data_IF_494910567902
#
_entry.id   IF_494910567902
#
_cell.length_a   1.000
_cell.length_b   1.000
_cell.length_c   1.000
_cell.angle_alpha   90.00
_cell.angle_beta   90.00
_cell.angle_gamma   90.00
#
_symmetry.space_group_name_H-M   'P 1'
#
loop_
_entity.id
_entity.type
_entity.pdbx_description
1 polymer ?
#
# COMPACT_ATOMS: atom_id res chain seq x y z
N UNK A 1 -51.37 -52.16 25.34
CA UNK A 1 -49.68 -51.32 24.78
C UNK A 1 -49.58 -51.38 23.67
N UNK A 2 -49.37 -49.99 23.32
CA UNK A 2 -49.26 -49.34 22.06
C UNK A 2 -47.67 -48.84 21.94
N UNK A 3 -46.69 -49.35 21.18
CA UNK A 3 -45.78 -49.16 21.03
C UNK A 3 -45.60 -48.01 19.83
N UNK A 4 -44.86 -46.80 20.49
CA UNK A 4 -44.51 -46.11 19.63
C UNK A 4 -43.81 -46.15 18.91
N UNK A 5 -43.62 -45.91 17.25
CA UNK A 5 -42.60 -46.02 16.70
C UNK A 5 -42.04 -44.58 16.24
N UNK A 6 -40.58 -44.14 17.43
CA UNK A 6 -39.55 -43.22 16.44
C UNK A 6 -39.02 -43.45 15.48
N UNK A 7 -39.77 -42.79 13.93
CA UNK A 7 -39.50 -42.50 12.90
C UNK A 7 -38.14 -41.60 13.11
N UNK A 8 -37.23 -42.09 13.52
CA UNK A 8 -36.01 -41.01 13.05
C UNK A 8 -35.83 -40.34 11.34
N UNK A 9 -35.98 -39.31 11.08
CA UNK A 9 -35.59 -38.75 10.11
C UNK A 9 -34.45 -38.55 9.82
N UNK A 10 -33.45 -39.62 9.08
CA UNK A 10 -32.23 -39.16 8.20
C UNK A 10 -32.47 -38.43 6.98
N UNK A 11 -32.16 -37.00 7.45
CA UNK A 11 -31.89 -36.09 6.19
C UNK A 11 -30.57 -36.05 5.48
N UNK A 12 -31.33 -36.77 4.25
CA UNK A 12 -30.39 -36.93 3.46
C UNK A 12 -29.63 -35.43 3.27
N UNK A 13 -28.34 -35.40 3.62
CA UNK A 13 -27.88 -34.88 3.37
C UNK A 13 -27.07 -34.80 1.46
N UNK A 14 -27.98 -33.58 1.03
CA UNK A 14 -27.12 -33.41 -0.69
C UNK A 14 -25.59 -33.44 -0.24
N UNK A 15 -25.15 -33.83 -0.86
CA UNK A 15 -23.44 -33.88 -1.28
C UNK A 15 -23.71 -32.29 -1.94
N UNK A 16 -22.93 -31.59 -1.25
CA UNK A 16 -22.41 -30.33 -1.53
C UNK A 16 -21.10 -30.34 -2.49
N UNK A 17 -21.32 -30.20 -3.55
CA UNK A 17 -19.82 -30.12 -4.48
C UNK A 17 -18.93 -29.46 -4.16
N UNK A 18 -17.93 -30.26 -3.91
CA UNK A 18 -16.41 -29.87 -3.32
C UNK A 18 -16.13 -28.57 -4.18
N UNK A 19 -16.65 -27.99 -5.83
CA UNK A 19 -16.17 -27.16 -6.09
C UNK A 19 -17.08 -25.45 -5.63
N UNK A 20 -18.48 -26.01 -5.54
CA UNK A 20 -18.98 -25.11 -4.74
C UNK A 20 -19.03 -24.41 -3.27
N UNK A 21 -18.46 -25.76 -2.51
CA UNK A 21 -17.98 -25.21 -1.03
C UNK A 21 -16.89 -23.90 -1.17
N UNK A 22 -16.07 -24.42 -2.16
CA UNK A 22 -14.71 -23.47 -2.10
C UNK A 22 -15.16 -21.98 -2.56
N UNK A 23 -15.70 -22.07 -3.88
CA UNK A 23 -16.22 -20.98 -4.25
C UNK A 23 -16.83 -20.20 -3.23
N UNK A 24 -17.86 -20.53 -2.42
CA UNK A 24 -18.43 -20.08 -1.21
C UNK A 24 -18.08 -19.82 -0.31
N UNK A 25 -16.45 -20.31 0.40
CA UNK A 25 -15.52 -20.04 1.34
C UNK A 25 -15.36 -18.72 0.47
N UNK A 26 -14.19 -18.54 -0.60
CA UNK A 26 -14.12 -17.55 -1.45
C UNK A 26 -14.65 -16.20 -1.28
N UNK A 27 -15.91 -16.60 -1.80
CA UNK A 27 -16.69 -15.23 -1.59
C UNK A 27 -17.19 -14.72 -0.55
N UNK A 28 -17.26 -15.83 0.71
CA UNK A 28 -17.34 -15.38 1.92
C UNK A 28 -16.44 -14.59 2.91
N UNK A 29 -14.95 -14.84 2.30
CA UNK A 29 -13.99 -14.07 2.59
C UNK A 29 -13.62 -13.33 2.63
N UNK A 30 -13.69 -12.94 1.21
CA UNK A 30 -13.55 -11.76 0.43
C UNK A 30 -14.62 -10.54 1.59
N UNK A 31 -15.83 -10.82 0.95
CA UNK A 31 -17.16 -10.31 1.79
C UNK A 31 -16.83 -9.51 3.11
N UNK A 32 -16.18 -10.77 3.95
CA UNK A 32 -15.83 -10.16 5.34
C UNK A 32 -14.42 -9.67 5.31
N UNK A 33 -13.67 -9.63 4.66
CA UNK A 33 -12.27 -8.95 4.14
C UNK A 33 -12.95 -7.62 4.17
N UNK A 34 -13.82 -7.25 3.11
CA UNK A 34 -14.21 -6.21 2.50
C UNK A 34 -14.99 -5.01 4.02
N UNK A 35 -15.72 -6.26 4.80
CA UNK A 35 -16.68 -5.33 5.70
C UNK A 35 -15.55 -5.38 7.22
N UNK A 36 -14.25 -5.65 7.05
CA UNK A 36 -13.19 -5.39 7.89
C UNK A 36 -13.49 -6.46 9.02
N UNK A 37 -14.19 -7.20 8.72
CA UNK A 37 -14.52 -8.46 9.80
C UNK A 37 -13.45 -9.81 9.75
N UNK A 38 -12.38 -9.29 10.07
CA UNK A 38 -10.77 -9.95 9.81
C UNK A 38 -10.86 -11.50 10.32
N UNK A 39 -11.19 -11.98 11.60
CA UNK A 39 -11.22 -13.26 11.99
C UNK A 39 -12.29 -14.05 11.05
N UNK A 40 -13.10 -13.41 10.84
CA UNK A 40 -14.21 -14.04 9.61
C UNK A 40 -13.75 -14.26 8.82
N UNK A 41 -12.61 -13.18 7.81
CA UNK A 41 -12.27 -13.91 6.68
C UNK A 41 -11.28 -14.55 6.81
N UNK A 42 -10.38 -14.61 8.01
CA UNK A 42 -9.51 -15.68 8.16
C UNK A 42 -9.65 -16.91 8.24
N UNK A 43 -11.30 -17.12 9.26
CA UNK A 43 -11.54 -18.93 9.17
C UNK A 43 -11.81 -19.12 7.63
N UNK A 44 -12.61 -18.57 7.03
CA UNK A 44 -12.89 -18.75 5.53
C UNK A 44 -11.35 -18.91 4.44
N UNK A 45 -10.80 -17.66 4.94
CA UNK A 45 -9.36 -18.87 4.17
C UNK A 45 -8.62 -19.29 4.15
N UNK A 46 -8.73 -19.90 5.55
CA UNK A 46 -7.97 -21.17 6.14
C UNK A 46 -8.90 -22.85 5.70
N UNK A 47 -10.06 -22.27 5.57
CA UNK A 47 -10.75 -23.59 5.18
C UNK A 47 -10.64 -23.51 3.48
N UNK A 48 -10.63 -22.33 2.95
CA UNK A 48 -10.54 -22.61 1.64
C UNK A 48 -8.60 -22.97 0.93
N UNK A 49 -8.38 -22.97 1.90
CA UNK A 49 -6.73 -23.65 1.48
C UNK A 49 -6.65 -24.79 2.36
N UNK A 50 -7.36 -25.34 2.94
CA UNK A 50 -7.27 -27.23 3.55
C UNK A 50 -8.40 -27.93 2.73
N UNK A 51 -9.51 -27.10 2.01
CA UNK A 51 -9.96 -27.93 0.75
C UNK A 51 -9.27 -28.10 -0.05
N UNK A 52 -8.85 -26.70 -0.57
CA UNK A 52 -7.94 -26.58 -2.06
C UNK A 52 -6.90 -26.57 -2.04
N UNK A 53 -5.86 -27.26 -1.38
CA UNK A 53 -4.81 -27.20 -1.33
C UNK A 53 -4.13 -26.56 -2.23
N UNK A 54 -4.04 -26.97 -3.53
CA UNK A 54 -3.58 -26.72 -5.21
C UNK A 54 -4.28 -25.59 -5.44
N UNK A 55 -4.82 -24.65 -4.78
CA UNK A 55 -5.75 -23.77 -5.38
C UNK A 55 -4.71 -22.69 -4.86
N UNK A 56 -4.52 -21.75 -5.91
CA UNK A 56 -3.53 -20.53 -5.85
C UNK A 56 -5.10 -19.56 -4.81
N UNK A 57 -5.78 -19.16 -5.36
CA UNK A 57 -7.10 -18.41 -4.61
C UNK A 57 -7.16 -18.55 -3.65
N UNK A 58 -6.97 -19.78 -2.80
CA UNK A 58 -7.18 -19.44 -1.20
C UNK A 58 -6.10 -19.18 -0.77
N UNK A 59 -4.50 -19.18 -1.10
CA UNK A 59 -3.68 -19.05 -0.49
C UNK A 59 -3.63 -17.04 -0.88
N UNK A 60 -3.96 -16.82 -1.93
CA UNK A 60 -4.68 -15.20 -2.51
C UNK A 60 -5.33 -14.46 -1.33
N UNK A 61 -6.09 -15.32 -0.78
CA UNK A 61 -7.82 -14.88 0.18
C UNK A 61 -7.06 -14.49 1.51
N UNK A 62 -6.00 -15.94 1.65
CA UNK A 62 -5.52 -15.90 2.71
C UNK A 62 -4.25 -14.77 3.31
N UNK A 63 -3.37 -14.52 1.94
CA UNK A 63 -2.26 -13.25 2.30
C UNK A 63 -3.18 -11.99 1.85
N UNK A 64 -4.11 -11.45 1.24
CA UNK A 64 -4.89 -10.74 1.18
C UNK A 64 -5.21 -9.95 2.79
N UNK A 65 -5.78 -11.29 3.83
CA UNK A 65 -6.50 -11.27 5.58
C UNK A 65 -5.26 -11.16 6.49
N UNK A 66 -4.07 -11.50 6.16
CA UNK A 66 -2.81 -11.60 7.05
C UNK A 66 -2.28 -10.33 6.51
N UNK A 67 -1.72 -9.52 5.18
CA UNK A 67 -1.79 -8.10 5.32
C UNK A 67 -2.32 -7.44 5.81
N UNK A 68 -4.28 -7.80 5.11
CA UNK A 68 -4.68 -6.73 6.48
C UNK A 68 -4.35 -6.52 7.75
N UNK A 69 -4.81 -7.66 8.56
CA UNK A 69 -3.88 -7.90 9.88
C UNK A 69 -2.58 -7.41 10.01
N UNK A 70 -1.46 -6.84 9.12
CA UNK A 70 -0.30 -6.44 9.32
C UNK A 70 0.78 -7.41 9.79
N UNK A 71 0.06 -8.64 9.07
CA UNK A 71 0.89 -10.04 9.47
C UNK A 71 2.19 -10.29 8.05
N UNK A 72 3.09 -9.39 7.79
CA UNK A 72 3.14 -9.08 6.27
C UNK A 72 4.29 -10.51 5.99
N UNK A 73 4.89 -10.97 6.72
CA UNK A 73 5.65 -11.68 6.40
C UNK A 73 5.33 -13.24 6.12
N UNK A 74 3.44 -13.28 7.11
CA UNK A 74 2.79 -14.35 6.18
C UNK A 74 2.09 -14.24 4.94
N UNK A 75 1.88 -13.14 5.31
CA UNK A 75 1.73 -12.63 3.76
C UNK A 75 1.98 -12.89 2.75
N UNK A 76 3.24 -12.51 2.67
CA UNK A 76 4.35 -12.43 2.05
C UNK A 76 4.59 -14.01 1.28
N UNK A 77 4.80 -15.26 2.70
CA UNK A 77 4.66 -16.54 2.33
C UNK A 77 3.46 -17.05 1.56
N UNK A 78 2.44 -16.43 1.77
CA UNK A 78 0.70 -17.14 1.14
C UNK A 78 1.26 -16.44 -0.25
N UNK A 79 1.38 -15.63 -0.27
CA UNK A 79 1.39 -14.91 -2.11
C UNK A 79 2.57 -15.76 -2.86
N UNK A 80 3.43 -16.27 -2.11
CA UNK A 80 4.69 -17.16 -2.41
C UNK A 80 4.31 -18.21 -2.72
N UNK A 81 3.42 -19.07 -2.06
CA UNK A 81 2.70 -20.30 -2.54
C UNK A 81 1.78 -19.95 -3.47
N UNK A 82 1.39 -19.04 -3.34
CA UNK A 82 0.09 -18.67 -4.77
C UNK A 82 0.65 -18.39 -6.13
N UNK A 83 2.13 -17.49 -6.01
CA UNK A 83 2.45 -17.63 -7.29
C UNK A 83 3.35 -19.20 -7.60
N UNK A 84 3.88 -19.71 -6.34
CA UNK A 84 4.25 -20.87 -7.29
C UNK A 84 3.00 -21.99 -7.99
N UNK A 85 1.68 -21.91 -7.58
CA UNK A 85 1.10 -22.64 -7.69
C UNK A 85 0.41 -21.97 -9.50
N UNK A 86 0.30 -20.46 -9.68
CA UNK A 86 0.08 -19.27 -10.79
C UNK A 86 0.73 -18.68 -11.09
N UNK A 87 2.38 -18.92 -11.39
CA UNK A 87 2.97 -17.92 -11.77
C UNK A 87 2.61 -16.80 -12.73
N UNK A 88 1.19 -16.93 -13.42
CA UNK A 88 0.59 -15.95 -14.06
C UNK A 88 -0.14 -14.97 -13.43
N UNK A 89 -0.23 -15.65 -12.26
CA UNK A 89 -1.25 -14.16 -11.12
C UNK A 89 -0.05 -13.33 -11.23
N UNK A 90 -0.93 -12.09 -11.88
CA UNK A 90 0.29 -11.19 -11.74
C UNK A 90 -0.06 -10.10 -10.12
N UNK A 91 -1.50 -10.19 -9.96
CA UNK A 91 -1.74 -9.96 -8.43
C UNK A 91 -1.17 -10.03 -7.69
N UNK A 92 -1.08 -11.80 -7.65
CA UNK A 92 -0.04 -11.94 -6.39
C UNK A 92 1.33 -11.00 -6.20
N UNK A 93 1.50 -10.92 -7.29
CA UNK A 93 3.46 -10.19 -7.51
C UNK A 93 2.75 -8.77 -6.58
N UNK A 94 2.50 -8.25 -7.32
CA UNK A 94 1.64 -7.06 -6.94
C UNK A 94 1.18 -6.64 -5.11
N UNK A 95 0.81 -7.82 -4.78
CA UNK A 95 0.80 -7.86 -3.18
C UNK A 95 1.69 -8.14 -2.73
N UNK A 96 2.45 -9.45 -2.72
CA UNK A 96 3.56 -9.66 -2.68
C UNK A 96 5.13 -8.53 -2.26
N UNK A 97 4.97 -7.63 -3.35
CA UNK A 97 5.55 -6.69 -3.65
C UNK A 97 6.07 -5.40 -2.83
N UNK A 98 4.36 -5.50 -2.01
CA UNK A 98 3.78 -4.21 -1.05
C UNK A 98 4.12 -4.80 -0.09
N UNK A 99 4.27 -5.81 0.62
CA UNK A 99 4.67 -6.95 1.85
C UNK A 99 6.22 -6.76 2.10
N UNK A 100 6.67 -7.29 0.81
CA UNK A 100 8.17 -6.90 1.26
C UNK A 100 8.59 -5.54 1.33
N UNK A 101 7.75 -4.57 0.75
CA UNK A 101 8.31 -2.79 1.25
C UNK A 101 8.12 -2.71 2.57
N UNK A 102 6.70 -3.05 2.55
CA UNK A 102 6.34 -3.29 4.70
C UNK A 102 7.87 -3.49 5.43
N UNK A 103 8.17 -4.95 4.93
CA UNK A 103 9.04 -5.35 5.75
C UNK A 103 10.79 -4.73 5.00
N UNK A 104 10.55 -3.44 4.44
CA UNK A 104 11.96 -3.29 4.25
C UNK A 104 13.18 -4.10 2.99
N UNK A 105 11.95 -5.06 2.57
CA UNK A 105 13.23 -5.80 1.28
C UNK A 105 12.83 -4.97 0.41
N UNK A 106 13.39 -4.07 0.18
CA UNK A 106 13.26 -3.12 -1.00
C UNK A 106 13.56 -3.79 -2.31
N UNK A 107 14.58 -4.90 -2.44
CA UNK A 107 15.10 -5.41 -3.90
C UNK A 107 13.95 -6.27 -4.14
N UNK A 108 13.34 -7.02 -3.26
CA UNK A 108 12.59 -8.11 -3.40
C UNK A 108 11.13 -7.43 -3.81
N UNK A 109 11.01 -6.13 -3.35
CA UNK A 109 10.02 -5.60 -3.22
C UNK A 109 9.61 -5.24 -5.44
N UNK A 110 10.73 -4.37 -5.64
CA UNK A 110 11.17 -3.96 -6.90
C UNK A 110 10.91 -5.05 -7.62
N UNK A 111 11.81 -6.58 -7.35
CA UNK A 111 11.39 -7.27 -8.09
C UNK A 111 9.99 -7.99 -8.75
N UNK A 112 9.17 -7.82 -7.55
CA UNK A 112 7.80 -8.15 -7.88
C UNK A 112 7.01 -7.59 -8.73
N UNK A 113 7.00 -5.91 -8.28
CA UNK A 113 6.67 -4.90 -9.22
C UNK A 113 7.11 -4.92 -10.48
N UNK A 114 8.44 -5.20 -10.60
CA UNK A 114 9.01 -5.61 -12.17
C UNK A 114 7.91 -6.63 -12.94
N UNK A 115 8.07 -7.86 -12.30
CA UNK A 115 7.24 -8.85 -12.39
C UNK A 115 5.82 -8.87 -12.74
N UNK A 116 4.95 -8.09 -11.51
CA UNK A 116 3.48 -7.75 -11.81
C UNK A 116 3.69 -6.71 -13.59
N UNK A 117 4.37 -5.46 -13.63
CA UNK A 117 4.38 -4.85 -14.89
C UNK A 117 5.16 -5.97 -15.92
N UNK A 118 5.86 -6.66 -16.16
CA UNK A 118 5.94 -7.82 -17.37
C UNK A 118 5.11 -8.30 -17.63
N UNK A 119 3.91 -8.95 -16.59
CA UNK A 119 2.36 -9.41 -17.23
C UNK A 119 1.26 -8.46 -17.53
N UNK A 120 1.22 -7.31 -16.76
CA UNK A 120 0.83 -6.31 -16.96
C UNK A 120 1.01 -4.74 -17.50
N UNK A 121 1.99 -5.14 -19.06
CA UNK A 121 2.34 -3.79 -19.01
C UNK A 121 1.47 -2.57 -19.04
N UNK A 122 0.70 -2.84 -19.57
CA UNK A 122 -0.45 -1.15 -19.09
C UNK A 122 -0.44 -0.43 -17.86
N UNK A 123 -0.29 -1.11 -17.39
CA UNK A 123 -0.41 -0.55 -15.62
C UNK A 123 1.08 -0.04 -15.02
N UNK A 124 1.97 0.57 -16.65
CA UNK A 124 3.23 0.53 -15.93
C UNK A 124 3.26 2.17 -15.37
N UNK A 125 2.32 2.61 -16.01
CA UNK A 125 2.16 4.83 -16.10
C UNK A 125 1.51 5.12 -14.62
N UNK A 126 0.55 4.36 -14.02
CA UNK A 126 0.13 4.57 -12.88
C UNK A 126 1.05 3.33 -11.54
N UNK A 127 2.15 2.68 -11.71
CA UNK A 127 2.29 1.54 -10.88
C UNK A 127 3.46 3.00 -9.96
N UNK A 128 2.77 3.86 -8.97
CA UNK A 128 3.61 4.48 -8.17
C UNK A 128 4.55 4.25 -7.18
N UNK A 129 3.88 3.13 -6.57
CA UNK A 129 4.31 1.95 -5.44
C UNK A 129 5.59 1.59 -6.08
N UNK A 130 6.35 1.22 -7.63
CA UNK A 130 7.63 0.56 -7.97
C UNK A 130 8.28 1.96 -8.19
N UNK A 131 7.71 3.26 -8.47
CA UNK A 131 8.13 4.48 -7.95
C UNK A 131 8.93 4.98 -6.83
N UNK A 132 8.26 4.37 -5.75
CA UNK A 132 8.73 4.42 -4.14
C UNK A 132 9.68 3.66 -3.93
N UNK A 133 9.43 2.35 -4.64
CA UNK A 133 10.79 0.96 -4.11
C UNK A 133 12.06 1.27 -4.99
N UNK A 134 11.73 1.87 -6.40
CA UNK A 134 13.00 2.59 -7.09
C UNK A 134 13.84 3.71 -6.45
N UNK A 135 12.59 4.86 -5.22
CA UNK A 135 13.53 5.80 -4.60
C UNK A 135 14.66 4.92 -3.22
N UNK A 136 13.75 4.02 -3.17
CA UNK A 136 14.56 3.20 -1.82
C UNK A 136 15.86 2.48 -2.21
N UNK A 137 15.74 1.79 -3.32
CA UNK A 137 16.70 1.37 -3.86
C UNK A 137 17.56 1.85 -4.96
N UNK A 138 17.89 3.41 -4.19
CA UNK A 138 18.66 3.98 -5.12
C UNK A 138 19.07 4.49 -6.14
N UNK A 139 17.98 3.64 -7.34
CA UNK A 139 17.68 3.90 -8.86
C UNK A 139 16.80 4.92 -9.02
N UNK A 140 17.37 6.24 -8.22
CA UNK A 140 16.80 7.43 -8.59
C UNK A 140 16.27 8.00 -10.06
N UNK A 141 17.47 7.54 -11.15
CA UNK A 141 16.94 8.19 -12.56
C UNK A 141 15.59 7.37 -13.07
N UNK A 142 15.18 6.11 -12.69
CA UNK A 142 14.22 5.11 -13.47
C UNK A 142 12.87 5.64 -12.10
N UNK A 143 13.14 5.93 -10.95
CA UNK A 143 12.05 5.96 -10.45
C UNK A 143 11.32 7.86 -11.05
N UNK A 144 12.51 8.79 -11.17
CA UNK A 144 12.08 10.39 -11.55
C UNK A 144 11.50 9.76 -12.96
N UNK A 145 11.98 8.66 -14.33
CA UNK A 145 11.24 8.47 -15.23
C UNK A 145 10.05 8.10 -14.84
N UNK A 146 9.47 7.03 -14.15
CA UNK A 146 8.38 6.28 -13.37
C UNK A 146 7.55 7.01 -12.99
N UNK A 147 7.64 8.10 -12.35
CA UNK A 147 6.32 9.35 -12.08
C UNK A 147 6.52 10.62 -13.16
N UNK A 148 7.69 10.73 -13.91
CA UNK A 148 6.96 11.06 -15.06
C UNK A 148 6.17 10.61 -15.99
N UNK A 149 6.59 9.12 -16.42
CA UNK A 149 5.60 8.38 -17.21
C UNK A 149 4.06 8.87 -16.53
N UNK A 150 3.95 8.40 -14.94
CA UNK A 150 2.77 8.67 -14.67
C UNK A 150 1.62 10.39 -14.27
N UNK A 151 2.50 11.12 -14.84
CA UNK A 151 1.93 12.34 -15.09
C UNK A 151 0.75 12.91 -15.32
N UNK A 152 0.47 11.92 -16.44
CA UNK A 152 -0.85 12.09 -16.84
C UNK A 152 -2.24 11.34 -16.16
N UNK A 153 -1.72 10.61 -15.81
CA UNK A 153 -2.21 9.07 -14.49
C UNK A 153 -2.85 10.46 -13.22
N UNK A 154 -2.00 10.88 -12.83
CA UNK A 154 -2.10 11.81 -11.46
C UNK A 154 -1.45 13.37 -11.80
N UNK A 155 -2.48 13.14 -13.13
CA UNK A 155 -1.92 15.01 -13.12
C UNK A 155 -2.90 16.57 -11.90
N UNK A 156 -3.69 15.62 -11.07
CA UNK A 156 -3.98 16.44 -9.91
C UNK A 156 -3.43 16.00 -8.48
N UNK A 157 -2.28 15.10 -8.88
CA UNK A 157 -1.93 14.32 -7.30
C UNK A 157 -0.78 14.95 -6.89
N UNK A 158 -0.03 15.99 -6.10
CA UNK A 158 0.99 16.34 -5.30
C UNK A 158 1.99 15.15 -5.11
N UNK A 159 1.53 13.55 -4.64
CA UNK A 159 2.47 13.42 -4.36
C UNK A 159 3.29 12.59 -5.52
N UNK A 160 2.48 12.23 -6.53
CA UNK A 160 3.40 12.04 -8.12
C UNK A 160 4.56 13.06 -8.13
N UNK A 161 4.08 14.45 -8.26
CA UNK A 161 4.86 15.25 -8.00
C UNK A 161 5.65 15.85 -7.31
N UNK A 162 5.54 15.30 -6.43
CA UNK A 162 7.15 15.28 -4.96
C UNK A 162 7.75 14.48 -5.13
N UNK A 163 7.21 12.84 -5.54
CA UNK A 163 7.96 11.62 -5.48
C UNK A 163 9.06 11.91 -6.78
N UNK A 164 8.52 12.13 -8.13
CA UNK A 164 9.69 13.03 -9.10
C UNK A 164 10.63 13.73 -8.64
N UNK A 165 10.33 15.08 -7.26
CA UNK A 165 11.36 15.89 -7.53
C UNK A 165 12.16 14.97 -7.04
N UNK A 166 11.84 14.35 -5.62
CA UNK A 166 12.65 13.50 -4.38
C UNK A 166 13.70 12.83 -4.97
N UNK A 167 13.10 11.46 -6.27
CA UNK A 167 14.55 11.39 -7.10
C UNK A 167 15.01 12.02 -8.15
N UNK A 168 14.81 13.08 -8.37
CA UNK A 168 15.16 13.88 -9.60
C UNK A 168 16.36 14.69 -8.45
N UNK A 169 15.99 14.89 -7.64
CA UNK A 169 16.90 16.07 -6.78
C UNK A 169 18.10 15.01 -6.18
N UNK A 170 18.17 13.69 -6.51
CA UNK A 170 19.49 12.58 -6.04
C UNK A 170 20.00 13.00 -7.52
N UNK A 171 19.59 13.05 -8.59
CA UNK A 171 20.28 12.94 -10.21
C UNK A 171 20.77 14.45 -10.05
N UNK A 172 20.03 15.05 -10.25
CA UNK A 172 20.53 16.61 -11.08
C UNK A 172 21.10 17.91 -9.44
N UNK A 173 20.46 17.37 -8.29
CA UNK A 173 20.41 18.59 -7.56
C UNK A 173 19.08 19.10 -6.83
N UNK A 174 18.87 20.02 -6.21
CA UNK A 174 18.16 20.04 -5.67
C UNK A 174 17.47 21.75 -6.28
N UNK A 175 18.12 22.54 -6.62
CA UNK A 175 17.64 23.63 -7.37
C UNK A 175 17.26 23.18 -9.41
N UNK A 176 17.97 22.51 -9.43
CA UNK A 176 17.56 21.82 -11.28
C UNK A 176 16.22 20.97 -10.99
N UNK A 177 15.83 20.18 -9.81
CA UNK A 177 14.83 19.29 -9.58
C UNK A 177 13.91 19.75 -9.60
N UNK A 178 13.80 21.38 -8.59
CA UNK A 178 12.38 22.35 -8.27
C UNK A 178 12.56 23.22 -9.54
N UNK A 179 13.67 23.23 -10.22
CA UNK A 179 12.43 23.63 -11.43
C UNK A 179 11.76 22.90 -12.90
N UNK A 180 12.61 21.41 -12.78
CA UNK A 180 11.98 20.49 -13.31
C UNK A 180 10.92 19.79 -12.41
N UNK A 181 10.22 20.50 -11.55
CA UNK A 181 8.92 19.81 -10.72
C UNK A 181 7.72 19.94 -11.47
N UNK A 182 7.21 19.07 -11.54
CA UNK A 182 6.14 18.42 -12.34
C UNK A 182 5.03 19.20 -12.12
N UNK A 183 4.40 19.79 -13.10
CA UNK A 183 2.92 20.77 -13.34
C UNK A 183 1.92 19.49 -12.45
N UNK A 184 1.32 19.97 -11.54
CA UNK A 184 -0.31 19.57 -11.35
C UNK A 184 -1.22 20.29 -11.39
N UNK A 185 -2.54 19.99 -11.40
CA UNK A 185 -3.79 20.85 -11.91
C UNK A 185 -4.03 21.11 -9.59
N UNK A 186 -5.11 20.82 -9.41
CA UNK A 186 -5.14 20.64 -7.77
C UNK A 186 -5.70 19.84 -7.04
N UNK A 187 -5.01 19.36 -6.02
CA UNK A 187 -4.99 18.34 -5.45
C UNK A 187 -6.05 19.23 -3.86
N UNK A 188 -7.03 18.60 -3.73
CA UNK A 188 -8.34 18.65 -3.08
C UNK A 188 -7.37 18.57 -1.79
N UNK A 189 -6.89 17.65 -1.47
CA UNK A 189 -6.42 17.15 -0.10
C UNK A 189 -5.31 17.94 0.75
N UNK A 190 -6.32 18.73 1.90
CA UNK A 190 -5.17 19.43 2.53
C UNK A 190 -4.45 19.11 3.39
N UNK A 191 -2.83 18.92 3.29
CA UNK A 191 -2.33 20.41 3.15
C UNK A 191 -1.90 20.35 1.64
N UNK A 192 -1.68 19.41 0.35
CA UNK A 192 -1.36 18.82 -0.59
C UNK A 192 -0.73 19.85 -1.27
N UNK A 193 -1.37 20.93 -1.69
CA UNK A 193 -1.14 22.18 -2.70
C UNK A 193 -0.41 23.13 -1.88
N UNK A 194 0.04 23.08 -0.44
CA UNK A 194 0.98 24.01 0.20
C UNK A 194 2.04 23.09 0.43
N UNK A 195 1.61 22.02 0.57
CA UNK A 195 3.44 20.23 0.04
C UNK A 195 3.86 20.84 -1.25
N UNK A 196 2.92 20.96 -1.93
CA UNK A 196 3.85 21.60 -3.56
C UNK A 196 4.41 22.27 -3.26
N UNK A 197 3.87 23.37 -3.13
CA UNK A 197 4.32 24.67 -2.95
C UNK A 197 5.72 24.81 -1.98
N UNK A 198 5.63 24.08 -0.97
CA UNK A 198 6.95 23.59 0.26
C UNK A 198 8.37 23.40 -1.31
N UNK A 199 7.88 22.26 -2.19
CA UNK A 199 8.89 22.10 -3.09
C UNK A 199 9.28 22.38 -4.06
N UNK A 200 7.92 23.36 -4.50
CA UNK A 200 8.51 24.41 -5.30
C UNK A 200 8.87 25.52 -4.66
N UNK A 201 9.84 26.22 -3.79
CA UNK A 201 10.57 26.62 -3.17
C UNK A 201 9.53 28.53 -2.69
N UNK A 202 8.02 27.99 -2.69
CA UNK A 202 7.45 29.12 -2.73
C UNK A 202 6.76 29.30 -1.16
N UNK A 203 6.63 28.12 -0.16
CA UNK A 203 6.31 28.16 0.69
C UNK A 203 7.09 27.37 2.05
N UNK A 204 7.00 27.77 3.40
CA UNK A 204 7.96 27.16 4.25
C UNK A 204 7.59 26.30 5.05
N UNK A 205 8.34 25.22 5.61
CA UNK A 205 7.50 23.74 6.35
C UNK A 205 6.17 24.58 7.53
N UNK A 206 6.31 25.71 8.26
CA UNK A 206 5.14 25.98 9.06
C UNK A 206 3.79 26.42 8.29
N UNK A 207 4.09 26.76 7.35
CA UNK A 207 3.05 27.18 6.22
C UNK A 207 2.46 25.48 5.88
N UNK A 208 2.66 24.77 6.13
CA UNK A 208 2.16 23.42 5.81
C UNK A 208 1.38 23.51 7.25
N UNK A 209 2.49 23.21 8.36
CA UNK A 209 1.62 22.71 9.30
C UNK A 209 0.19 23.82 9.88
N UNK A 210 0.48 24.99 9.35
CA UNK A 210 -0.74 26.00 9.41
C UNK A 210 -1.60 25.44 8.53
N UNK A 211 -1.63 25.04 7.44
CA UNK A 211 -2.48 24.65 6.67
C UNK A 211 -3.46 23.48 7.32
N UNK A 212 -3.44 22.86 7.83
CA UNK A 212 -3.82 21.72 8.50
C UNK A 212 -5.31 22.04 9.46
N UNK A 213 -4.75 22.97 10.14
CA UNK A 213 -5.98 23.44 11.17
C UNK A 213 -7.04 24.85 10.27
N UNK A 214 -6.78 24.98 9.39
CA UNK A 214 -7.50 25.61 8.37
C UNK A 214 -8.89 25.32 8.02
N UNK A 215 -9.94 26.07 8.82
CA UNK A 215 -11.41 25.50 8.16
C UNK A 215 -11.88 24.62 9.38
N UNK A 216 -10.86 24.91 10.63
CA UNK A 216 -11.51 23.84 11.52
C UNK A 216 -12.20 22.30 11.21
N UNK A 217 -11.32 21.36 10.54
CA UNK A 217 -11.58 20.50 9.77
C UNK A 217 -12.30 19.51 11.38
N UNK A 218 -13.13 18.21 11.29
CA UNK A 218 -13.55 17.32 11.69
C UNK A 218 -12.12 16.02 12.84
N UNK A 219 -12.40 15.87 13.06
CA UNK A 219 -11.30 14.93 14.21
C UNK A 219 -10.69 13.90 12.70
N UNK A 220 -11.67 12.99 12.18
CA UNK A 220 -10.85 11.77 10.94
C UNK A 220 -10.28 12.58 10.31
N UNK A 221 -10.60 13.96 9.56
CA UNK A 221 -10.15 14.79 8.45
C UNK A 221 -8.88 15.46 9.26
N UNK A 222 -9.10 15.47 10.78
CA UNK A 222 -7.37 16.44 11.13
C UNK A 222 -6.40 15.26 11.39
N UNK A 223 -6.70 14.02 11.51
CA UNK A 223 -6.00 12.93 11.75
C UNK A 223 -5.09 12.71 10.05
N UNK A 224 -5.69 13.01 9.21
CA UNK A 224 -5.64 12.71 7.48
C UNK A 224 -4.31 13.86 7.34
N UNK A 225 -4.94 15.16 7.64
CA UNK A 225 -4.12 16.03 7.38
C UNK A 225 -3.06 16.38 8.05
N UNK A 226 -2.79 16.10 9.71
CA UNK A 226 -1.53 15.73 10.16
C UNK A 226 -0.77 14.73 9.45
N UNK A 227 -1.26 13.68 9.22
CA UNK A 227 -0.60 12.43 8.52
C UNK A 227 0.42 13.07 7.38
N UNK A 228 -0.38 13.81 6.42
CA UNK A 228 0.32 13.80 4.77
C UNK A 228 1.19 15.32 5.59
N UNK A 229 0.80 16.05 6.31
CA UNK A 229 1.99 17.05 6.94
C UNK A 229 3.04 16.83 7.47
N UNK A 230 2.73 15.74 8.50
CA UNK A 230 4.08 15.20 8.76
C UNK A 230 4.84 14.15 7.80
N UNK A 231 4.47 13.70 7.11
CA UNK A 231 5.45 12.43 6.31
C UNK A 231 6.03 13.11 5.35
N UNK A 232 5.52 14.29 4.65
CA UNK A 232 6.27 15.34 3.37
C UNK A 232 7.16 16.24 3.99
N UNK A 233 6.85 16.69 5.27
CA UNK A 233 7.78 17.44 6.18
C UNK A 233 9.02 16.18 6.07
N UNK A 234 8.69 15.59 6.76
CA UNK A 234 9.69 14.48 6.99
C UNK A 234 10.60 14.31 6.13
N UNK A 235 10.17 13.83 5.04
CA UNK A 235 10.86 13.88 3.23
C UNK A 235 11.45 14.67 2.92
N UNK A 236 10.51 16.23 2.90
CA UNK A 236 11.36 17.37 2.90
C UNK A 236 13.06 17.77 3.72
N UNK A 237 12.35 17.75 5.09
CA UNK A 237 13.95 17.96 5.94
C UNK A 237 14.77 16.69 5.83
N UNK A 238 14.24 15.23 5.07
CA UNK A 238 15.59 14.71 4.64
C UNK A 238 15.91 14.70 3.68
N UNK A 239 15.42 15.41 2.92
CA UNK A 239 15.94 16.05 1.31
C UNK A 239 17.09 16.77 1.47
N UNK A 240 16.83 17.53 2.87
CA UNK A 240 17.60 19.01 2.90
C UNK A 240 18.41 19.06 4.06
N UNK A 241 18.78 17.45 4.23
CA UNK A 241 19.87 17.48 5.32
C UNK A 241 19.55 17.94 6.43
N UNK A 242 18.59 18.33 7.20
CA UNK A 242 18.03 17.85 8.54
C UNK A 242 17.46 16.77 8.78
N UNK A 243 18.20 15.36 9.52
CA UNK A 243 17.94 14.71 9.46
C UNK A 243 16.97 14.41 11.35
N UNK A 244 17.48 15.53 11.96
CA UNK A 244 16.52 15.33 12.97
C UNK A 244 15.34 15.95 13.22
N UNK A 245 15.13 16.75 12.46
CA UNK A 245 13.36 17.26 12.12
C UNK A 245 12.97 16.03 11.18
N UNK A 246 13.67 15.97 10.16
CA UNK A 246 13.05 14.61 9.45
C UNK A 246 12.40 13.46 10.14
N UNK A 247 13.36 12.94 11.40
CA UNK A 247 13.07 11.91 12.06
C UNK A 247 11.60 12.33 12.55
N UNK A 248 11.89 13.79 13.71
CA UNK A 248 10.42 13.78 14.10
C UNK A 248 8.95 13.88 13.75
N UNK A 249 8.94 14.20 12.41
CA UNK A 249 8.18 14.25 11.37
C UNK A 249 7.29 13.00 11.31
N UNK A 250 8.89 11.94 10.16
CA UNK A 250 8.36 10.92 10.20
C UNK A 250 7.89 9.97 11.39
N UNK A 251 8.07 9.89 12.78
CA UNK A 251 7.86 9.48 14.04
C UNK A 251 6.44 9.69 14.17
N UNK A 252 5.71 11.11 14.02
CA UNK A 252 4.41 11.52 13.69
C UNK A 252 4.01 10.72 12.84
N UNK A 253 4.05 10.93 11.70
CA UNK A 253 3.62 10.33 10.60
C UNK A 253 3.31 8.60 10.80
N UNK A 254 4.62 8.13 11.13
CA UNK A 254 4.07 6.51 11.24
C UNK A 254 3.35 5.87 12.80
N UNK A 255 2.95 6.76 13.80
CA UNK A 255 2.90 6.61 14.80
C UNK A 255 1.29 5.90 14.98
N UNK A 256 0.46 6.01 14.07
CA UNK A 256 -0.66 5.35 14.17
C UNK A 256 -0.52 4.09 12.42
N UNK A 257 -0.50 2.79 13.16
CA UNK A 257 -0.74 2.32 11.57
C UNK A 257 -1.82 1.73 10.84
N UNK A 258 -3.15 2.58 11.01
CA UNK A 258 -3.97 2.50 10.61
C UNK A 258 -4.26 4.25 9.94
N UNK A 259 -3.53 4.58 9.88
CA UNK A 259 -3.47 6.28 9.29
C UNK A 259 -2.62 6.02 7.86
N UNK A 260 -2.80 6.52 7.06
CA UNK A 260 -1.85 6.77 5.52
C UNK A 260 -2.10 5.54 4.61
N UNK A 261 -3.16 4.32 4.79
CA UNK A 261 -2.33 3.14 4.20
C UNK A 261 -0.91 2.86 3.90
N UNK A 262 -0.89 2.40 2.79
CA UNK A 262 0.55 2.34 2.29
C UNK A 262 1.56 3.44 2.29
N UNK A 263 0.98 4.89 2.39
CA UNK A 263 1.90 6.06 2.53
C UNK A 263 2.10 6.10 4.30
N UNK A 264 1.41 5.01 4.59
CA UNK A 264 1.67 5.19 6.25
C UNK A 264 3.07 4.32 6.25
N UNK A 265 2.93 2.90 5.51
CA UNK A 265 4.00 2.04 5.26
C UNK A 265 5.71 2.65 5.23
N UNK A 266 5.42 3.75 4.22
CA UNK A 266 6.37 4.42 3.81
C UNK A 266 7.70 5.36 4.64
N UNK A 267 6.47 6.15 5.66
CA UNK A 267 6.75 6.79 6.93
C UNK A 267 7.58 5.90 7.50
N UNK A 268 7.06 4.59 7.67
CA UNK A 268 7.57 3.92 8.59
C UNK A 268 9.03 2.98 7.77
N UNK A 269 8.77 2.57 6.51
CA UNK A 269 10.11 2.35 6.46
C UNK A 269 11.11 3.04 6.25
N UNK A 270 10.97 4.71 5.79
CA UNK A 270 11.94 5.66 5.84
C UNK A 270 12.43 6.21 7.18
N UNK A 271 11.61 5.90 8.09
CA UNK A 271 12.55 5.74 9.49
C UNK A 271 13.12 5.20 9.71
N UNK A 272 12.76 3.64 9.62
CA UNK A 272 13.77 2.83 9.61
C UNK A 272 15.43 2.56 9.17
N UNK A 273 15.64 3.75 8.00
CA UNK A 273 16.33 3.43 7.00
C UNK A 273 17.31 4.86 7.49
N UNK A 274 16.44 5.93 8.11
CA UNK A 274 17.21 7.04 8.55
C UNK A 274 17.88 7.22 10.01
N UNK A 275 19.20 6.60 9.23
CA UNK A 275 20.41 6.69 9.83
C UNK A 275 20.87 7.89 11.12
N UNK A 276 21.21 7.81 12.35
CA UNK A 276 20.88 8.77 13.21
C UNK A 276 21.98 10.05 12.97
#
# INVERSE_FOLDING_TARGET
MRALAIIASIALGVPVDEKDDLEQLLANGKAALRAGKIDEAASAANQAVQRAPKDARGYFLRGLVRGAARKSTEAGADFGKCIELDPKLADAYQQRGGEYFKLAKIDESLADFDKFLELRPDERPGHWQRGIALYYAGKYKEGAEQFKAGDKVFADDVENAVWHYLCNAKVVGADKARAELLKIGTDKRVPMMVVYDLFAGKAKPEDVMAAVEKGKPKESEMKSRQFYANLYLGLYYDSTGDKKKAREHLEKAGADPNVGGYMGDVARVHLSILRP
#
